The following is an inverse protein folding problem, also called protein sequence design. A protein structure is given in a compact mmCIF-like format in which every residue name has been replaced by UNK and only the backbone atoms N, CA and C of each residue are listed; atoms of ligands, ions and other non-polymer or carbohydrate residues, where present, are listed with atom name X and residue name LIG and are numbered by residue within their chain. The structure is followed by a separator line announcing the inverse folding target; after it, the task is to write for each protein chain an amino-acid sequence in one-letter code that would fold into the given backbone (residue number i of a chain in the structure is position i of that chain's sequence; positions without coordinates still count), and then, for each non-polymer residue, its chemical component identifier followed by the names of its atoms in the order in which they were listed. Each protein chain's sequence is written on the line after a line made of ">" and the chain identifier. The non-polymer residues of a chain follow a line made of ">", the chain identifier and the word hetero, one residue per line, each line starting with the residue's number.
data_IF_195961490135
#
_entry.id   IF_195961490135
#
_cell.length_a   1.000
_cell.length_b   1.000
_cell.length_c   1.000
_cell.angle_alpha   90.00
_cell.angle_beta   90.00
_cell.angle_gamma   90.00
#
_symmetry.space_group_name_H-M   'P 1'
#
loop_
_entity.id
_entity.type
_entity.pdbx_description
1 polymer ?
#
# COMPACT_ATOMS: atom_id res chain seq x y z
N UNK A 1 14.94 -2.50 -14.02
CA UNK A 1 15.54 -1.03 -13.85
C UNK A 1 15.46 -0.84 -12.59
N UNK A 2 16.05 0.90 -12.36
CA UNK A 2 15.70 1.62 -11.41
C UNK A 2 15.57 2.65 -11.41
N UNK A 3 14.53 3.72 -10.74
CA UNK A 3 14.53 5.25 -11.39
C UNK A 3 14.26 5.76 -9.33
N UNK A 4 14.63 6.79 -9.64
CA UNK A 4 14.78 7.49 -8.28
C UNK A 4 13.45 8.44 -8.67
N UNK A 5 13.00 9.10 -7.54
CA UNK A 5 11.78 9.86 -8.00
C UNK A 5 12.01 11.09 -6.35
N UNK A 6 11.22 11.96 -7.03
CA UNK A 6 11.09 13.29 -6.16
C UNK A 6 9.68 13.99 -6.31
N UNK A 7 8.87 13.93 -5.16
CA UNK A 7 7.68 15.15 -4.69
C UNK A 7 7.86 15.62 -4.01
N UNK A 8 7.29 16.84 -4.54
CA UNK A 8 7.69 18.14 -3.44
C UNK A 8 6.39 17.90 -2.51
N UNK A 9 6.28 18.40 -1.19
CA UNK A 9 4.88 18.21 -0.29
C UNK A 9 3.64 19.30 -0.59
N UNK A 10 3.50 20.44 -1.71
CA UNK A 10 2.34 20.56 -2.08
C UNK A 10 2.00 19.84 -3.56
N UNK A 11 2.49 18.87 -3.89
CA UNK A 11 2.23 18.16 -5.13
C UNK A 11 2.11 16.32 -4.12
N UNK A 12 2.51 16.06 -3.37
CA UNK A 12 2.67 14.88 -2.32
C UNK A 12 1.19 15.02 -1.96
N UNK A 13 0.40 13.65 -1.47
CA UNK A 13 -0.63 13.02 -0.51
C UNK A 13 -0.37 12.55 0.40
N UNK A 14 1.25 12.47 1.18
CA UNK A 14 1.56 11.66 1.96
C UNK A 14 1.16 12.35 3.02
N UNK A 15 0.49 11.37 4.15
CA UNK A 15 0.48 12.02 5.41
C UNK A 15 0.88 11.27 6.27
N UNK A 16 1.56 11.35 7.03
CA UNK A 16 1.98 11.32 8.68
C UNK A 16 1.50 11.45 9.58
N UNK A 17 1.10 10.22 10.13
CA UNK A 17 0.14 10.72 11.83
C UNK A 17 0.79 10.20 12.82
N UNK A 18 1.05 10.96 14.22
CA UNK A 18 1.68 10.69 15.23
C UNK A 18 0.18 11.16 15.70
N UNK A 19 0.31 9.29 16.69
CA UNK A 19 -0.35 8.87 17.79
C UNK A 19 -0.26 8.84 19.01
N UNK A 20 -0.26 9.97 20.45
CA UNK A 20 0.15 9.93 21.78
C UNK A 20 -0.89 10.45 22.17
N UNK A 21 -1.06 11.09 23.51
CA UNK A 21 -1.83 12.00 24.26
C UNK A 21 -2.92 12.99 23.35
N UNK A 22 -2.26 13.82 22.07
CA UNK A 22 -3.15 14.04 20.99
C UNK A 22 -2.68 13.53 19.88
N UNK A 23 -3.11 12.91 18.61
CA UNK A 23 -3.19 12.66 17.50
C UNK A 23 -2.83 13.89 16.99
N UNK A 24 -1.73 13.74 16.00
CA UNK A 24 -1.43 15.13 15.09
C UNK A 24 -0.80 14.28 13.71
N UNK A 25 -0.86 15.36 12.62
CA UNK A 25 -1.48 14.52 11.33
C UNK A 25 -0.32 15.92 10.50
N UNK A 26 0.50 15.83 9.40
CA UNK A 26 0.94 16.54 8.45
C UNK A 26 1.18 15.85 7.02
N UNK A 27 0.86 16.97 6.03
CA UNK A 27 1.06 15.63 4.68
C UNK A 27 2.99 16.36 4.42
N UNK A 28 3.52 16.04 3.84
CA UNK A 28 4.94 15.70 3.75
C UNK A 28 5.31 15.56 2.44
N UNK A 29 6.44 15.81 1.65
CA UNK A 29 6.81 15.76 0.60
C UNK A 29 6.89 13.92 0.52
N UNK A 30 7.52 13.55 -0.16
CA UNK A 30 8.21 12.08 -0.47
C UNK A 30 9.64 11.94 -1.53
N UNK A 31 10.34 10.93 -1.15
CA UNK A 31 11.29 11.08 -2.21
C UNK A 31 11.61 9.59 -2.41
N UNK A 32 11.80 8.56 -2.98
CA UNK A 32 12.73 7.20 -3.44
C UNK A 32 13.09 6.78 -4.83
N UNK A 33 12.43 5.54 -4.60
CA UNK A 33 13.04 4.62 -5.89
C UNK A 33 12.05 3.48 -5.71
N UNK A 34 12.06 3.13 -7.06
CA UNK A 34 11.08 2.08 -7.83
C UNK A 34 11.85 1.17 -8.39
N UNK A 35 11.85 -0.13 -8.09
CA UNK A 35 12.12 -1.08 -8.70
C UNK A 35 11.59 -1.83 -9.92
N UNK A 36 11.26 -1.87 -11.37
CA UNK A 36 10.52 -2.32 -12.42
C UNK A 36 11.01 -3.19 -12.84
N UNK A 37 10.24 -4.17 -13.68
CA UNK A 37 10.76 -5.57 -14.25
C UNK A 37 11.17 -4.69 -15.56
N UNK A 38 12.07 -5.17 -16.49
CA UNK A 38 12.31 -4.99 -17.84
C UNK A 38 11.17 -5.87 -18.98
N UNK A 39 11.15 -6.34 -18.97
CA UNK A 39 9.81 -7.25 -19.46
C UNK A 39 8.39 -7.25 -19.15
N UNK A 40 8.00 -7.23 -18.19
CA UNK A 40 6.70 -7.09 -18.16
C UNK A 40 6.48 -5.78 -17.19
N UNK A 41 6.89 -5.07 -17.18
CA UNK A 41 7.03 -3.27 -16.68
C UNK A 41 6.11 -3.30 -15.56
N UNK A 42 6.70 -4.69 -14.44
CA UNK A 42 6.22 -4.67 -13.17
C UNK A 42 6.74 -3.83 -12.40
N UNK A 43 6.40 -3.35 -11.21
CA UNK A 43 6.82 -2.25 -9.65
C UNK A 43 7.39 -3.92 -9.25
N UNK A 44 9.13 -4.37 -8.81
CA UNK A 44 9.29 -5.23 -7.76
C UNK A 44 9.29 -4.92 -6.62
N UNK A 45 9.76 -3.38 -6.01
CA UNK A 45 9.97 -2.77 -5.27
C UNK A 45 9.87 -1.48 -5.04
N UNK A 46 9.15 -0.66 -4.22
CA UNK A 46 9.55 0.46 -3.82
C UNK A 46 10.12 0.99 -2.32
N UNK A 47 10.71 1.62 -2.26
CA UNK A 47 11.29 2.51 -1.16
C UNK A 47 10.81 4.03 -1.77
N UNK A 48 10.47 4.82 -0.14
CA UNK A 48 10.08 6.20 -0.20
C UNK A 48 10.25 6.52 1.54
N UNK A 49 10.61 7.91 1.40
CA UNK A 49 11.12 8.27 2.77
C UNK A 49 10.30 9.80 2.60
N UNK A 50 9.80 10.05 3.53
CA UNK A 50 9.08 11.88 3.86
C UNK A 50 10.17 12.45 3.84
N UNK A 51 9.95 13.46 2.98
CA UNK A 51 10.91 15.13 3.19
C UNK A 51 9.70 16.22 3.50
N UNK A 52 10.33 17.40 3.92
CA UNK A 52 9.80 18.92 4.04
C UNK A 52 8.85 18.34 5.35
N UNK A 53 9.00 17.29 6.22
CA UNK A 53 8.73 17.11 7.81
C UNK A 53 9.17 18.47 8.53
N UNK A 54 7.89 19.12 8.76
CA UNK A 54 8.21 20.24 9.94
C UNK A 54 8.70 20.09 11.26
N UNK A 55 9.94 20.93 11.59
CA UNK A 55 10.37 20.01 12.56
C UNK A 55 9.94 20.26 14.25
N UNK A 56 8.86 21.05 14.03
CA UNK A 56 7.72 20.95 15.33
C UNK A 56 7.12 19.26 15.05
N UNK A 57 6.79 19.09 14.02
CA UNK A 57 6.08 17.93 14.47
C UNK A 57 6.91 16.93 14.98
N UNK A 58 6.34 15.94 15.23
CA UNK A 58 7.17 14.48 16.72
C UNK A 58 7.75 14.15 16.02
N UNK A 59 7.54 13.40 14.80
CA UNK A 59 7.66 11.91 14.09
C UNK A 59 8.85 12.77 13.36
N UNK A 60 10.12 12.28 13.16
CA UNK A 60 11.46 13.42 12.29
C UNK A 60 11.85 12.30 11.10
N UNK A 61 11.44 11.49 11.15
CA UNK A 61 11.43 10.52 9.89
C UNK A 61 10.61 9.43 9.79
N UNK A 62 10.00 9.00 8.21
CA UNK A 62 9.45 8.13 8.20
C UNK A 62 9.83 7.53 6.91
N UNK A 63 10.40 5.68 6.89
CA UNK A 63 10.58 5.26 6.01
C UNK A 63 9.74 3.88 5.75
N UNK A 64 9.84 3.41 4.11
CA UNK A 64 8.65 2.57 3.61
C UNK A 64 9.67 2.22 2.65
N UNK A 65 9.35 0.91 2.69
CA UNK A 65 9.50 -0.37 2.16
C UNK A 65 8.85 -1.07 1.95
N UNK A 66 8.26 -1.62 0.55
CA UNK A 66 7.36 -2.36 0.26
C UNK A 66 8.00 -3.26 -1.16
N UNK A 67 8.37 -4.83 -1.09
CA UNK A 67 8.15 -5.64 -1.64
C UNK A 67 7.01 -6.31 -2.33
N UNK A 68 8.11 -6.96 -3.58
CA UNK A 68 6.11 -7.53 -4.38
C UNK A 68 7.17 -8.61 -4.99
N UNK A 69 6.08 -9.69 -4.85
CA UNK A 69 6.32 -11.15 -5.74
C UNK A 69 5.15 -11.84 -5.60
N UNK A 70 5.54 -13.10 -6.74
CA UNK A 70 4.58 -13.48 -7.37
C UNK A 70 3.67 -14.35 -6.67
N UNK A 71 2.62 -13.87 -6.63
CA UNK A 71 1.80 -14.94 -5.73
C UNK A 71 0.90 -15.57 -6.45
N UNK A 72 0.51 -17.01 -6.58
CA UNK A 72 -0.78 -18.01 -7.34
C UNK A 72 -1.70 -17.90 -6.59
N UNK A 73 -2.75 -17.20 -7.04
CA UNK A 73 -4.56 -17.31 -6.74
C UNK A 73 -5.00 -17.98 -7.85
N UNK A 74 -5.65 -19.41 -7.14
CA UNK A 74 -6.32 -20.22 -8.27
C UNK A 74 -5.03 -20.34 -9.99
N UNK A 75 -5.60 -20.42 -10.62
CA UNK A 75 -4.55 -20.69 -11.76
C UNK A 75 -3.87 -19.38 -12.13
N UNK A 76 -3.72 -18.47 -11.48
CA UNK A 76 -3.08 -17.25 -12.17
C UNK A 76 -2.13 -16.60 -11.31
N UNK A 77 -0.83 -16.30 -12.24
CA UNK A 77 -0.22 -15.49 -11.02
C UNK A 77 -0.20 -14.38 -11.02
N UNK A 78 0.20 -13.47 -9.94
CA UNK A 78 -0.08 -11.95 -9.15
C UNK A 78 0.93 -11.35 -8.78
N UNK A 79 1.67 -10.07 -9.33
CA UNK A 79 2.81 -9.59 -8.86
C UNK A 79 1.85 -9.02 -7.26
N UNK A 80 2.24 -9.34 -6.68
CA UNK A 80 1.49 -8.67 -5.17
C UNK A 80 2.17 -8.52 -3.97
N UNK A 81 1.91 -7.01 -3.11
CA UNK A 81 2.96 -6.81 -2.11
C UNK A 81 3.00 -8.41 -1.23
N UNK A 82 4.06 -8.84 -1.18
CA UNK A 82 4.92 -9.57 -0.14
C UNK A 82 5.29 -9.29 1.32
N UNK A 83 6.01 -8.18 1.32
CA UNK A 83 6.45 -7.10 2.35
C UNK A 83 6.32 -6.34 2.36
N UNK A 84 5.90 -5.43 3.60
CA UNK A 84 6.06 -4.14 4.03
C UNK A 84 6.58 -3.79 5.56
N UNK A 85 7.63 -2.81 5.63
CA UNK A 85 9.23 -2.44 6.49
C UNK A 85 8.13 -0.89 6.63
N UNK A 86 8.10 -0.20 7.42
CA UNK A 86 7.35 0.73 7.56
C UNK A 86 8.20 1.32 9.30
N UNK A 87 9.67 2.25 9.02
CA UNK A 87 9.63 2.98 10.34
C UNK A 87 9.83 3.92 10.37
N UNK A 88 9.43 4.78 11.54
CA UNK A 88 9.18 6.11 12.46
C UNK A 88 10.23 6.51 13.29
N UNK A 89 10.67 7.26 13.30
CA UNK A 89 11.70 8.12 14.30
C UNK A 89 10.62 9.07 15.27
N UNK A 90 10.09 8.99 16.23
CA UNK A 90 9.62 9.73 16.96
C UNK A 90 10.60 10.54 17.99
N UNK A 91 10.57 11.83 18.16
CA UNK A 91 11.18 13.19 19.00
C UNK A 91 10.23 13.50 19.72
N UNK A 92 8.70 13.33 20.15
CA UNK A 92 8.16 13.88 20.95
C UNK A 92 8.05 14.08 22.37
N UNK A 93 8.47 12.37 22.72
CA UNK A 93 8.68 12.17 23.63
C UNK A 93 10.33 11.65 24.05
N UNK A 94 10.55 11.66 25.34
CA UNK A 94 11.96 11.69 25.75
C UNK A 94 11.92 9.86 26.72
N UNK A 95 12.62 9.56 26.59
CA UNK A 95 13.87 9.28 25.28
C UNK A 95 12.68 9.47 24.14
N UNK A 96 13.30 9.67 22.71
CA UNK A 96 13.38 9.43 21.45
C UNK A 96 12.90 7.82 21.04
N UNK A 97 12.59 7.56 20.38
CA UNK A 97 12.15 5.88 19.98
C UNK A 97 11.69 5.15 18.45
N UNK A 98 12.42 4.38 17.76
CA UNK A 98 11.96 4.16 16.75
C UNK A 98 11.14 3.16 16.45
N UNK A 99 9.71 3.12 16.11
CA UNK A 99 8.70 2.11 15.88
C UNK A 99 9.35 1.76 14.55
N UNK A 100 8.70 -0.01 14.35
CA UNK A 100 8.77 -0.49 13.13
C UNK A 100 7.62 -1.40 13.26
N UNK A 101 7.35 -1.02 11.89
CA UNK A 101 5.90 -1.85 11.71
C UNK A 101 6.45 -2.75 10.40
N UNK A 102 6.46 -4.04 10.56
CA UNK A 102 6.75 -5.12 9.22
C UNK A 102 5.67 -5.98 9.19
N UNK A 103 4.77 -6.02 7.91
CA UNK A 103 3.43 -6.25 7.71
C UNK A 103 4.34 -7.73 6.33
N UNK A 104 3.80 -8.63 6.68
CA UNK A 104 4.34 -10.14 5.94
C UNK A 104 2.56 -10.63 5.27
N UNK A 105 2.13 -9.75 3.78
CA UNK A 105 1.50 -10.04 2.98
C UNK A 105 1.15 -12.00 2.77
N UNK A 106 0.08 -12.38 3.40
CA UNK A 106 0.07 -13.75 2.66
C UNK A 106 -1.49 -14.34 2.80
N UNK A 107 -1.49 -15.31 2.06
CA UNK A 107 -2.74 -16.10 1.83
C UNK A 107 -3.86 -14.91 0.91
N UNK A 108 -3.27 -14.95 0.36
CA UNK A 108 -4.46 -13.70 -0.71
C UNK A 108 -5.40 -14.44 -1.43
N UNK A 109 -6.30 -13.92 -1.43
CA UNK A 109 -7.66 -14.79 -1.98
C UNK A 109 -8.38 -13.49 -3.05
N UNK A 110 -8.84 -14.31 -3.55
CA UNK A 110 -9.56 -13.63 -4.82
C UNK A 110 -11.18 -14.15 -4.91
N UNK A 111 -11.81 -13.21 -4.34
CA UNK A 111 -13.25 -13.31 -4.32
C UNK A 111 -14.05 -12.95 -5.44
N UNK A 112 -14.21 -13.79 -6.04
CA UNK A 112 -15.56 -13.25 -7.46
C UNK A 112 -16.95 -13.53 -6.90
N UNK A 113 -18.05 -12.93 -8.17
CA UNK A 113 -19.16 -13.44 -7.96
C UNK A 113 -19.84 -13.66 -9.72
N UNK A 114 -20.23 -14.44 -9.99
CA UNK A 114 -20.65 -14.49 -11.23
C UNK A 114 -22.31 -13.97 -11.54
N UNK A 115 -22.58 -13.21 -12.35
CA UNK A 115 -23.64 -12.11 -12.52
C UNK A 115 -24.16 -12.96 -13.84
N UNK A 116 -25.06 -13.63 -14.13
CA UNK A 116 -25.92 -14.16 -15.18
C UNK A 116 -27.22 -12.92 -15.53
N UNK A 117 -27.39 -12.21 -16.95
CA UNK A 117 -28.28 -11.28 -17.23
C UNK A 117 -29.36 -12.46 -17.87
N UNK A 118 -29.83 -12.73 -17.38
CA UNK A 118 -31.59 -13.85 -18.00
C UNK A 118 -32.23 -12.27 -18.78
N UNK A 119 -32.43 -12.25 -19.96
CA UNK A 119 -33.62 -11.65 -20.29
C UNK A 119 -34.85 -12.30 -20.59
N UNK A 120 -35.94 -11.14 -19.65
CA UNK A 120 -37.15 -12.03 -19.55
C UNK A 120 -37.60 -13.41 -20.72
N UNK A 121 -37.82 -13.39 -21.99
CA UNK A 121 -37.79 -14.00 -22.99
C UNK A 121 -37.23 -15.70 -22.97
N UNK A 122 -36.61 -15.50 -22.33
CA UNK A 122 -35.48 -16.97 -22.00
C UNK A 122 -35.64 -17.33 -20.77
N UNK A 123 -35.93 -17.32 -19.74
CA UNK A 123 -36.90 -17.39 -18.21
C UNK A 123 -37.23 -18.82 -18.53
N UNK A 124 -36.66 -19.97 -17.55
CA UNK A 124 -37.23 -21.22 -17.58
C UNK A 124 -38.94 -20.97 -17.18
N UNK A 125 -39.67 -21.77 -17.70
CA UNK A 125 -41.12 -21.98 -17.66
C UNK A 125 -41.04 -23.09 -15.88
N UNK A 126 -41.15 -21.88 -15.29
CA UNK A 126 -41.66 -22.98 -14.06
C UNK A 126 -43.40 -23.87 -14.10
N UNK A 127 -42.49 -25.20 -14.61
CA UNK A 127 -43.73 -25.78 -14.23
C UNK A 127 -44.44 -26.35 -12.80
N UNK A 128 -45.31 -25.76 -13.02
CA UNK A 128 -46.45 -25.81 -12.01
C UNK A 128 -46.72 -27.74 -11.94
N UNK A 129 -46.37 -28.11 -11.10
CA UNK A 129 -46.69 -29.42 -10.37
C UNK A 129 -48.63 -29.42 -10.12
N UNK A 130 -49.14 -30.54 -10.41
CA UNK A 130 -50.75 -30.33 -10.10
C UNK A 130 -50.71 -30.53 -8.54
#
# INVERSE_FOLDING_TARGET
>A
VVFDFSIERDKAKQQITSVGYISDSVITGMRGRIWIDREEFRVLRLESEATEIPPDFPVSSAKRIIDYDWTAIGDQKYLLPAMSDVRLVDRGRKPSFETRNLIRFKEYQKFGTEVTVIEEDNAPIEEKKP
#
